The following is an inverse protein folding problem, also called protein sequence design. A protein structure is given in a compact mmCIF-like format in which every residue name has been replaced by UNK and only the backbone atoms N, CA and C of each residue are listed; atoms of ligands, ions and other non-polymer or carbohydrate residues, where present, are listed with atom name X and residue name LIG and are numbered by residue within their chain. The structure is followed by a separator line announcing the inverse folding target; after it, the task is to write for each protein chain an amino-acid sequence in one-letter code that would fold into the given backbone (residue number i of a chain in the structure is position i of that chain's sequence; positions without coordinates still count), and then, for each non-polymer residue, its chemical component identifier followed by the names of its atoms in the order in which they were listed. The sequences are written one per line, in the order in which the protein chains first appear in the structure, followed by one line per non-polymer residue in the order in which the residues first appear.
data_IF_081457651304
#
_entry.id   IF_081457651304
#
_cell.length_a   1.000
_cell.length_b   1.000
_cell.length_c   1.000
_cell.angle_alpha   90.00
_cell.angle_beta   90.00
_cell.angle_gamma   90.00
#
_symmetry.space_group_name_H-M   'P 1'
#
loop_
_entity.id
_entity.type
_entity.pdbx_description
1 polymer ?
#
# COMPACT_ATOMS: atom_id res chain seq x y z
N UNK A 1 31.06 41.46 4.08
CA UNK A 1 30.02 39.88 3.88
C UNK A 1 29.81 39.48 5.22
N UNK A 2 28.48 39.88 5.23
CA UNK A 2 27.95 38.95 6.48
C UNK A 2 26.43 38.55 5.99
N UNK A 3 25.85 37.45 6.42
CA UNK A 3 24.84 36.92 5.96
C UNK A 3 23.24 37.64 5.96
N UNK A 4 22.88 37.64 4.63
CA UNK A 4 21.28 37.74 4.39
C UNK A 4 20.96 36.28 4.97
N UNK A 5 20.19 36.89 6.56
CA UNK A 5 19.01 36.13 6.78
C UNK A 5 18.07 36.24 5.97
N UNK A 6 18.00 34.98 5.00
CA UNK A 6 16.40 35.18 4.32
C UNK A 6 14.89 35.59 5.48
N UNK A 7 14.14 36.27 5.30
CA UNK A 7 13.16 35.73 5.95
C UNK A 7 12.09 34.46 5.39
N UNK A 8 12.35 33.77 6.39
CA UNK A 8 11.70 32.46 6.32
C UNK A 8 9.88 32.61 6.15
N UNK A 9 9.90 32.53 4.78
CA UNK A 9 8.26 32.71 4.03
C UNK A 9 7.34 32.04 4.95
N UNK A 10 6.44 32.61 5.39
CA UNK A 10 5.16 31.95 6.10
C UNK A 10 4.67 31.07 4.88
N UNK A 11 4.80 29.82 4.81
CA UNK A 11 4.75 29.00 3.70
C UNK A 11 3.46 28.41 3.94
N UNK A 12 2.31 29.65 3.83
CA UNK A 12 0.48 29.18 2.93
C UNK A 12 0.42 28.53 1.91
N UNK A 13 -0.14 27.24 1.83
CA UNK A 13 -0.56 26.96 0.60
C UNK A 13 -1.77 26.70 0.62
N UNK A 14 -2.50 26.23 -0.76
CA UNK A 14 -3.85 26.40 -0.82
C UNK A 14 -4.49 24.66 -1.39
N UNK A 15 -5.62 24.75 -0.63
CA UNK A 15 -6.10 23.36 -0.60
C UNK A 15 -7.13 23.31 -1.49
N UNK A 16 -8.08 22.17 -2.15
CA UNK A 16 -9.60 21.92 -2.66
C UNK A 16 -9.27 20.23 -2.23
N UNK A 17 -10.55 20.22 -2.00
CA UNK A 17 -10.55 18.60 -1.95
C UNK A 17 -11.83 18.25 -3.30
N UNK A 18 -11.14 17.81 -4.21
CA UNK A 18 -12.42 17.06 -5.17
C UNK A 18 -13.15 16.35 -4.80
N UNK A 19 -14.81 16.35 -5.31
CA UNK A 19 -15.75 15.39 -4.85
C UNK A 19 -16.48 14.71 -5.56
N UNK A 20 -16.66 13.46 -6.34
CA UNK A 20 -17.78 13.04 -6.88
C UNK A 20 -18.99 12.98 -6.53
N UNK A 21 -20.21 13.84 -7.39
CA UNK A 21 -21.73 13.85 -6.43
C UNK A 21 -21.94 12.84 -7.72
N UNK A 22 -23.26 11.76 -7.61
CA UNK A 22 -23.98 11.64 -8.58
C UNK A 22 -25.24 11.70 -9.21
N UNK A 23 -25.33 12.53 -7.98
CA UNK A 23 -26.89 13.35 -7.89
C UNK A 23 -26.72 14.33 -7.67
N UNK A 24 -26.73 15.78 -8.50
CA UNK A 24 -27.28 17.66 -8.10
C UNK A 24 -28.19 17.70 -7.22
N UNK A 25 -28.91 17.11 -7.17
CA UNK A 25 -29.88 17.56 -6.53
C UNK A 25 -30.28 16.84 -4.83
N UNK A 26 -29.34 15.96 -4.72
CA UNK A 26 -29.48 15.29 -3.34
C UNK A 26 -28.19 15.83 -2.43
N UNK A 27 -27.23 16.47 -3.33
CA UNK A 27 -25.71 16.83 -2.95
C UNK A 27 -24.98 15.54 -1.77
N UNK A 28 -25.42 14.55 -2.31
CA UNK A 28 -24.25 13.31 -2.04
C UNK A 28 -23.37 13.07 -2.64
N UNK A 29 -22.02 13.62 -1.97
CA UNK A 29 -20.54 13.42 -2.40
C UNK A 29 -20.00 12.24 -2.05
N UNK A 30 -18.70 12.12 -2.93
CA UNK A 30 -17.55 10.92 -2.38
C UNK A 30 -15.98 11.80 -2.53
N UNK A 31 -15.07 12.01 -1.15
CA UNK A 31 -14.12 12.97 -2.02
C UNK A 31 -13.38 12.13 -2.64
N UNK A 32 -12.66 12.25 -3.50
CA UNK A 32 -11.66 11.60 -4.80
C UNK A 32 -10.66 11.86 -4.87
N UNK A 33 -10.05 13.11 -4.61
CA UNK A 33 -8.82 13.68 -4.38
C UNK A 33 -8.49 14.84 -3.97
N UNK A 34 -7.26 15.22 -3.87
CA UNK A 34 -6.77 16.59 -3.50
C UNK A 34 -6.22 17.25 -3.80
N UNK A 35 -6.40 18.44 -4.40
CA UNK A 35 -5.39 19.54 -5.19
C UNK A 35 -4.96 20.16 -3.85
N UNK A 36 -3.50 20.68 -3.98
CA UNK A 36 -2.27 21.91 -3.27
C UNK A 36 -2.00 22.35 -4.07
N UNK A 37 -1.48 23.66 -4.06
CA UNK A 37 -0.93 24.64 -4.55
C UNK A 37 -0.44 25.69 -3.68
N UNK A 38 0.36 26.51 -4.30
CA UNK A 38 1.52 27.61 -4.12
C UNK A 38 0.53 28.67 -4.62
N UNK A 39 0.15 29.49 -4.25
CA UNK A 39 -0.64 30.96 -4.55
C UNK A 39 0.86 31.71 -4.97
N UNK A 40 2.32 31.65 -4.65
CA UNK A 40 3.46 32.49 -4.60
C UNK A 40 4.30 31.65 -5.56
N UNK A 41 4.16 30.95 -5.80
CA UNK A 41 5.37 30.25 -6.63
C UNK A 41 4.49 29.32 -7.93
N UNK A 42 2.98 29.28 -7.56
CA UNK A 42 2.66 28.45 -8.69
C UNK A 42 2.85 26.75 -8.64
N UNK A 43 3.24 26.28 -7.87
CA UNK A 43 3.59 24.95 -7.71
C UNK A 43 2.28 24.46 -7.30
N UNK A 44 2.16 23.55 -8.16
CA UNK A 44 1.08 22.63 -7.71
C UNK A 44 1.09 20.82 -7.68
N UNK A 45 0.35 20.49 -6.71
CA UNK A 45 0.23 18.76 -6.55
C UNK A 45 -1.01 18.34 -6.45
N UNK A 46 -1.62 16.99 -7.34
CA UNK A 46 -2.72 16.69 -7.76
C UNK A 46 -3.08 15.07 -6.97
N UNK A 47 -3.33 14.53 -6.12
CA UNK A 47 -3.91 13.53 -5.67
C UNK A 47 -5.18 13.22 -5.92
N UNK A 48 -5.27 11.78 -7.32
CA UNK A 48 -6.80 11.30 -7.13
C UNK A 48 -6.61 9.50 -6.81
N UNK A 49 -7.57 9.45 -6.34
CA UNK A 49 -7.88 7.93 -6.21
C UNK A 49 -7.18 7.05 -7.20
N UNK A 50 -6.38 6.03 -6.99
CA UNK A 50 -5.90 5.66 -7.81
C UNK A 50 -6.02 3.78 -7.77
N UNK A 51 -6.10 3.33 -6.51
CA UNK A 51 -5.96 2.18 -5.98
C UNK A 51 -7.62 1.65 -6.10
N UNK A 52 -7.28 -0.21 -6.42
CA UNK A 52 -8.70 -0.68 -6.15
C UNK A 52 -9.61 -0.73 -4.81
N UNK A 53 -9.01 -0.53 -3.92
CA UNK A 53 -9.68 -0.42 -2.52
C UNK A 53 -10.21 0.87 -2.38
N UNK A 54 -9.65 1.85 -3.37
CA UNK A 54 -10.35 3.63 -3.10
C UNK A 54 -11.38 3.21 -4.39
N UNK A 55 -11.28 2.69 -5.34
CA UNK A 55 -12.18 2.59 -6.27
C UNK A 55 -13.45 1.67 -5.29
N UNK A 56 -13.39 1.02 -4.82
CA UNK A 56 -14.03 -0.05 -4.02
C UNK A 56 -14.97 0.73 -3.08
N UNK A 57 -14.30 1.43 -2.52
CA UNK A 57 -14.87 2.48 -1.68
C UNK A 57 -16.17 3.26 -2.30
N UNK A 58 -15.56 4.08 -3.52
CA UNK A 58 -16.60 4.78 -4.25
C UNK A 58 -17.85 4.37 -4.16
N UNK A 59 -17.48 2.88 -5.06
CA UNK A 59 -18.66 2.17 -5.81
C UNK A 59 -19.34 1.55 -4.67
N UNK A 60 -19.20 1.44 -3.13
CA UNK A 60 -19.83 1.62 -1.80
C UNK A 60 -20.61 2.65 -1.32
N UNK A 61 -20.60 3.72 -1.77
CA UNK A 61 -20.82 4.79 -1.26
C UNK A 61 -21.71 5.44 -2.41
N UNK A 62 -21.31 5.13 -3.70
CA UNK A 62 -22.02 5.94 -4.69
C UNK A 62 -21.83 4.48 -5.89
N UNK A 63 -22.97 3.50 -5.48
CA UNK A 63 -23.35 2.53 -7.13
C UNK A 63 -23.29 2.94 -8.34
N UNK A 64 -23.94 3.84 -8.35
CA UNK A 64 -24.27 4.70 -9.83
C UNK A 64 -23.11 5.18 -10.35
N UNK A 65 -21.74 5.55 -9.61
CA UNK A 65 -20.86 6.38 -10.09
C UNK A 65 -19.82 5.23 -11.60
N UNK A 66 -19.44 5.90 -12.47
CA UNK A 66 -18.94 5.43 -13.23
C UNK A 66 -17.88 5.42 -13.17
N UNK A 67 -16.69 3.91 -13.09
CA UNK A 67 -15.48 3.89 -12.54
C UNK A 67 -14.58 3.99 -13.99
N UNK A 68 -14.87 4.50 -15.24
CA UNK A 68 -13.89 4.53 -16.24
C UNK A 68 -13.68 6.20 -16.44
N UNK A 69 -15.08 6.90 -16.22
CA UNK A 69 -15.07 7.98 -16.21
C UNK A 69 -14.00 8.76 -15.10
N UNK A 70 -14.12 8.03 -13.87
CA UNK A 70 -13.16 8.58 -12.94
C UNK A 70 -11.84 8.42 -13.00
N UNK A 71 -11.56 7.44 -13.88
CA UNK A 71 -10.01 6.65 -13.89
C UNK A 71 -9.08 7.95 -15.27
N UNK A 72 -10.63 8.09 -16.34
CA UNK A 72 -10.05 8.78 -17.19
C UNK A 72 -10.26 10.42 -16.97
N UNK A 73 -10.76 10.79 -15.80
CA UNK A 73 -10.81 12.12 -15.27
C UNK A 73 -9.44 12.59 -14.92
N UNK A 74 -8.66 11.51 -13.96
CA UNK A 74 -7.37 11.87 -13.93
C UNK A 74 -6.27 12.83 -14.98
N UNK A 75 -6.54 11.74 -16.29
CA UNK A 75 -5.81 11.89 -17.47
C UNK A 75 -5.96 13.31 -18.10
N UNK A 76 -7.08 13.77 -18.07
CA UNK A 76 -7.96 15.02 -18.60
C UNK A 76 -7.63 16.65 -17.62
N UNK A 77 -7.27 15.91 -16.40
CA UNK A 77 -6.97 16.85 -15.20
C UNK A 77 -5.49 17.19 -15.58
N UNK A 78 -4.66 16.28 -15.52
CA UNK A 78 -3.66 16.74 -15.72
C UNK A 78 -2.67 16.90 -17.22
N UNK A 79 -3.70 16.52 -18.21
CA UNK A 79 -3.54 17.45 -19.77
C UNK A 79 -3.66 19.36 -19.51
N UNK A 80 -4.97 19.02 -18.70
CA UNK A 80 -5.26 20.52 -19.10
C UNK A 80 -4.17 21.46 -18.22
N UNK A 81 -3.56 21.23 -17.26
CA UNK A 81 -2.67 21.80 -16.49
C UNK A 81 -1.28 21.52 -17.14
N UNK A 82 -1.00 20.58 -17.92
CA UNK A 82 0.58 20.83 -18.35
C UNK A 82 -0.07 21.84 -19.93
N UNK A 83 -1.17 21.98 -20.17
CA UNK A 83 -1.52 22.55 -21.44
C UNK A 83 -1.36 24.06 -20.82
N UNK A 84 -1.77 24.89 -19.73
CA UNK A 84 -1.88 25.67 -19.18
C UNK A 84 -0.60 26.25 -18.91
N UNK A 85 0.16 25.36 -18.08
CA UNK A 85 1.84 25.91 -18.22
C UNK A 85 2.54 25.65 -19.13
N UNK A 86 2.39 25.02 -20.32
CA UNK A 86 3.31 25.12 -21.36
C UNK A 86 3.20 26.60 -22.26
N UNK A 87 1.01 27.32 -22.01
CA UNK A 87 0.53 28.13 -22.73
C UNK A 87 1.55 29.27 -21.75
N UNK A 88 1.60 29.31 -20.80
CA UNK A 88 1.92 30.24 -19.90
C UNK A 88 3.84 30.71 -20.19
N UNK A 89 4.43 29.02 -20.15
CA UNK A 89 6.08 28.99 -20.54
C UNK A 89 6.04 29.80 -21.58
N UNK A 90 5.67 29.86 -22.77
CA UNK A 90 5.13 30.64 -24.38
C UNK A 90 5.22 31.70 -24.26
N UNK A 91 4.12 32.67 -23.52
CA UNK A 91 3.47 33.77 -23.83
C UNK A 91 4.78 35.18 -23.11
N UNK A 92 5.66 34.79 -22.03
CA UNK A 92 6.83 35.32 -22.63
C UNK A 92 7.17 36.31 -20.89
N UNK A 93 7.90 35.97 -19.43
CA UNK A 93 8.59 36.79 -19.19
C UNK A 93 8.02 38.11 -18.00
N UNK A 94 6.20 37.78 -17.62
CA UNK A 94 5.96 38.79 -16.83
C UNK A 94 6.06 38.05 -15.79
N UNK A 95 6.83 38.95 -14.35
CA UNK A 95 6.21 38.31 -12.93
C UNK A 95 4.53 38.90 -12.46
N UNK A 96 4.12 38.56 -13.40
CA UNK A 96 2.68 38.54 -12.50
C UNK A 96 2.37 36.71 -12.20
N UNK A 97 1.69 36.44 -10.87
CA UNK A 97 2.26 35.71 -10.10
C UNK A 97 1.39 34.12 -10.88
N UNK A 98 2.00 33.76 -10.83
CA UNK A 98 1.83 32.20 -11.46
C UNK A 98 0.69 31.37 -10.62
N UNK A 99 0.69 32.00 -9.52
CA UNK A 99 -0.59 31.29 -8.62
C UNK A 99 -2.13 32.45 -8.67
N UNK A 100 -1.90 33.56 -9.20
CA UNK A 100 -3.04 34.13 -9.52
C UNK A 100 -3.43 33.72 -11.06
N UNK A 101 -3.33 32.88 -11.83
CA UNK A 101 -3.23 32.45 -13.00
C UNK A 101 -3.84 31.19 -12.37
N UNK A 102 -3.39 30.83 -11.96
CA UNK A 102 -3.86 28.98 -11.30
C UNK A 102 -4.82 29.29 -10.66
N UNK A 103 -5.35 30.24 -9.72
CA UNK A 103 -6.42 29.96 -9.14
C UNK A 103 -7.10 30.69 -9.99
N UNK A 104 -7.30 30.99 -11.30
CA UNK A 104 -8.66 31.25 -12.43
C UNK A 104 -8.51 30.33 -13.17
N UNK A 105 -7.62 29.44 -13.27
CA UNK A 105 -7.96 28.19 -13.97
C UNK A 105 -8.99 27.07 -13.16
N UNK A 106 -8.39 27.53 -11.64
CA UNK A 106 -9.08 26.48 -10.82
C UNK A 106 -10.67 26.96 -10.64
N UNK A 107 -10.73 28.08 -10.79
CA UNK A 107 -12.22 29.05 -10.27
C UNK A 107 -12.65 28.97 -11.84
N UNK A 108 -12.47 28.67 -12.79
CA UNK A 108 -12.69 28.51 -14.43
C UNK A 108 -12.98 26.98 -14.24
N UNK A 109 -12.05 25.76 -13.43
CA UNK A 109 -12.80 24.57 -13.63
C UNK A 109 -13.70 24.28 -12.44
N UNK A 110 -14.02 25.33 -11.56
CA UNK A 110 -14.78 24.89 -10.53
C UNK A 110 -16.42 25.54 -11.27
N UNK A 111 -16.54 25.98 -12.29
CA UNK A 111 -17.27 26.57 -13.36
C UNK A 111 -17.54 26.07 -15.05
N UNK A 112 -16.56 24.84 -14.88
CA UNK A 112 -16.54 24.21 -16.17
C UNK A 112 -16.99 22.61 -15.34
N UNK A 113 -16.30 21.75 -14.41
CA UNK A 113 -16.66 21.14 -14.39
C UNK A 113 -17.80 20.30 -14.29
N UNK A 114 -18.11 19.33 -15.01
CA UNK A 114 -19.23 18.73 -15.56
C UNK A 114 -20.30 18.33 -13.98
N UNK A 115 -21.70 17.96 -14.36
CA UNK A 115 -22.57 17.69 -13.09
C UNK A 115 -22.18 16.90 -12.01
N UNK A 116 -20.81 16.35 -12.14
CA UNK A 116 -20.79 14.96 -11.53
C UNK A 116 -19.38 15.40 -10.99
N UNK A 117 -18.66 16.65 -10.89
CA UNK A 117 -17.69 16.94 -10.38
C UNK A 117 -17.70 18.25 -9.29
N UNK A 118 -17.25 18.34 -8.29
CA UNK A 118 -17.19 19.65 -7.38
C UNK A 118 -15.64 19.80 -6.67
N UNK A 119 -15.64 21.29 -6.44
CA UNK A 119 -14.26 21.50 -5.97
C UNK A 119 -15.27 21.66 -4.48
N UNK A 120 -14.46 21.37 -3.20
CA UNK A 120 -14.69 21.63 -1.86
C UNK A 120 -14.16 22.92 -1.53
N UNK A 121 -14.86 24.23 -1.00
CA UNK A 121 -14.63 25.59 -0.72
C UNK A 121 -12.69 25.40 -0.29
N UNK A 122 -12.63 26.27 -1.26
CA UNK A 122 -10.89 26.91 -0.43
C UNK A 122 -10.07 26.16 0.55
N UNK A 123 -9.19 26.11 1.40
CA UNK A 123 -8.88 26.29 2.53
C UNK A 123 -7.39 26.68 2.38
N UNK A 124 -6.67 27.34 3.18
CA UNK A 124 -5.31 27.75 3.30
C UNK A 124 -4.88 26.28 4.39
N UNK A 125 -3.41 26.11 4.27
CA UNK A 125 -2.65 25.62 4.94
C UNK A 125 -1.15 25.64 5.23
N UNK A 126 -1.27 25.54 6.43
CA UNK A 126 0.16 25.57 6.73
C UNK A 126 1.69 24.89 6.70
N UNK A 127 2.37 24.50 5.47
CA UNK A 127 3.73 23.48 5.42
C UNK A 127 4.74 23.73 5.05
N UNK A 128 5.86 23.15 5.13
CA UNK A 128 6.92 23.25 4.72
C UNK A 128 7.37 22.80 3.39
N UNK A 129 6.45 21.68 3.04
CA UNK A 129 6.57 20.44 1.75
C UNK A 129 5.20 20.01 0.79
N UNK A 130 4.81 20.43 -0.49
CA UNK A 130 3.87 20.26 -0.70
C UNK A 130 3.88 18.67 -0.97
N UNK A 131 4.41 18.28 -1.34
CA UNK A 131 4.46 16.47 -1.91
C UNK A 131 4.26 15.78 0.13
N UNK A 132 4.63 15.97 0.85
CA UNK A 132 4.25 15.59 2.47
C UNK A 132 2.59 15.90 3.10
N UNK A 133 2.51 17.01 2.89
CA UNK A 133 1.39 17.67 2.86
C UNK A 133 0.01 17.49 2.01
N UNK A 134 0.38 17.10 0.78
CA UNK A 134 -0.23 16.45 0.15
C UNK A 134 -0.89 14.95 0.31
N UNK A 135 -0.08 14.33 0.58
CA UNK A 135 -0.16 13.12 1.05
C UNK A 135 -1.07 13.32 2.33
N UNK A 136 -0.57 14.02 3.32
CA UNK A 136 -1.67 13.93 4.54
C UNK A 136 -2.74 14.30 4.59
N UNK A 137 -3.16 15.42 3.54
CA UNK A 137 -4.43 15.61 2.63
C UNK A 137 -4.89 14.60 2.55
N UNK A 138 -4.53 13.87 1.85
CA UNK A 138 -5.00 12.97 0.94
C UNK A 138 -5.65 11.30 1.67
N UNK A 139 -4.68 11.37 3.04
CA UNK A 139 -4.62 10.10 3.83
C UNK A 139 -6.04 10.87 4.55
N UNK A 140 -5.99 11.97 4.65
CA UNK A 140 -7.32 12.63 6.20
C UNK A 140 -8.47 12.90 5.81
N UNK A 141 -8.74 13.47 4.08
CA UNK A 141 -9.99 13.27 3.73
C UNK A 141 -10.08 12.34 2.76
N UNK A 142 -9.35 11.46 2.16
CA UNK A 142 -10.13 10.98 0.87
C UNK A 142 -9.66 9.53 1.28
N UNK A 143 -8.38 8.96 1.48
CA UNK A 143 -8.10 7.44 1.51
C UNK A 143 -9.27 6.78 2.38
N UNK A 144 -9.37 5.69 2.24
CA UNK A 144 -10.01 4.72 2.96
C UNK A 144 -9.79 4.70 4.55
N UNK A 145 -10.34 4.82 5.74
CA UNK A 145 -9.80 4.69 7.23
C UNK A 145 -9.07 3.68 6.86
N UNK A 146 -7.63 3.73 6.74
CA UNK A 146 -6.84 2.48 7.12
C UNK A 146 -7.39 1.57 8.20
N UNK A 147 -7.67 0.73 7.75
CA UNK A 147 -7.74 -0.49 8.94
C UNK A 147 -6.91 -0.31 9.68
N UNK A 148 -6.67 0.06 11.14
CA UNK A 148 -5.45 0.30 11.40
C UNK A 148 -5.00 -1.26 11.98
N UNK A 149 -4.32 -2.06 11.35
CA UNK A 149 -3.27 -2.84 11.27
C UNK A 149 -2.28 -2.22 11.77
N UNK A 150 -2.68 -2.57 13.22
CA UNK A 150 -1.92 -2.32 13.88
C UNK A 150 -0.31 -3.07 13.67
N UNK A 151 0.47 -2.28 13.94
CA UNK A 151 1.98 -3.21 13.67
C UNK A 151 1.88 -4.04 15.05
N UNK A 152 1.32 -5.78 15.11
CA UNK A 152 1.05 -6.45 16.02
C UNK A 152 -0.71 -6.15 16.53
N UNK A 153 -1.54 -5.81 15.50
CA UNK A 153 -3.27 -6.19 15.93
C UNK A 153 -2.75 -7.72 15.70
N UNK A 154 -3.64 -8.30 16.69
CA UNK A 154 -4.18 -10.10 16.08
C UNK A 154 -4.67 -10.12 15.11
N UNK A 155 -4.04 -10.06 13.86
CA UNK A 155 -4.56 -10.17 12.64
C UNK A 155 -4.28 -12.03 12.60
N UNK A 156 -5.40 -12.39 11.38
CA UNK A 156 -5.14 -14.24 11.25
C UNK A 156 -3.46 -14.34 11.76
N UNK A 157 -3.04 -14.26 10.99
CA UNK A 157 -1.24 -14.32 11.35
C UNK A 157 -0.94 -14.77 12.49
N UNK A 158 -1.33 -13.91 13.70
CA UNK A 158 -1.19 -14.27 15.10
C UNK A 158 -1.73 -15.16 15.66
N UNK A 159 -3.18 -15.87 15.07
CA UNK A 159 -3.86 -16.42 15.35
C UNK A 159 -3.55 -17.78 14.72
N UNK A 160 -2.57 -17.91 13.62
CA UNK A 160 -1.98 -18.84 12.65
C UNK A 160 -1.14 -19.19 13.24
N UNK A 161 -0.31 -18.20 13.88
CA UNK A 161 1.10 -18.36 14.47
C UNK A 161 1.20 -19.20 15.86
N UNK A 162 -0.02 -18.68 16.63
CA UNK A 162 -0.64 -19.54 18.06
C UNK A 162 -1.25 -21.08 17.53
N UNK A 163 -1.70 -21.45 16.45
CA UNK A 163 -2.05 -22.55 16.60
C UNK A 163 -0.74 -23.71 15.97
N UNK A 164 -0.18 -22.73 15.15
CA UNK A 164 1.02 -23.94 14.54
C UNK A 164 2.03 -23.65 16.13
N UNK A 165 2.15 -22.88 17.33
CA UNK A 165 3.21 -23.41 18.18
C UNK A 165 2.28 -24.32 18.96
N UNK A 166 1.00 -24.66 18.97
CA UNK A 166 0.18 -25.45 19.61
C UNK A 166 0.47 -26.67 19.36
N UNK A 167 0.27 -26.66 17.85
CA UNK A 167 1.15 -28.57 16.84
C UNK A 167 2.09 -28.38 17.21
N UNK A 168 3.41 -27.37 17.15
CA UNK A 168 4.24 -28.03 17.44
C UNK A 168 4.69 -28.36 18.41
N UNK A 169 3.75 -28.21 19.33
CA UNK A 169 4.06 -28.63 21.12
C UNK A 169 3.28 -30.18 20.98
N UNK A 170 2.43 -29.71 20.47
CA UNK A 170 1.32 -31.43 20.61
C UNK A 170 1.92 -32.13 20.06
N UNK A 171 3.09 -32.19 19.25
CA UNK A 171 3.86 -33.01 18.45
C UNK A 171 5.08 -33.44 19.21
N UNK A 172 5.54 -32.48 20.23
CA UNK A 172 6.44 -32.99 20.71
C UNK A 172 7.93 -32.20 20.20
N UNK A 173 7.45 -31.44 19.29
CA UNK A 173 9.21 -30.91 18.50
C UNK A 173 9.14 -29.56 18.86
N UNK A 174 8.74 -28.65 19.71
CA UNK A 174 8.69 -27.53 20.19
C UNK A 174 10.21 -27.08 20.47
N UNK A 175 10.76 -28.20 21.22
CA UNK A 175 12.16 -27.88 21.86
C UNK A 175 13.10 -28.04 20.65
N UNK A 176 12.70 -29.00 19.53
CA UNK A 176 13.78 -28.99 18.32
C UNK A 176 13.87 -28.16 17.64
N UNK A 177 12.75 -27.00 17.53
CA UNK A 177 13.12 -26.44 16.52
C UNK A 177 13.56 -24.73 16.63
N UNK A 178 13.75 -24.24 16.34
CA UNK A 178 14.05 -22.83 15.91
C UNK A 178 13.10 -21.87 15.98
N UNK A 179 12.93 -20.96 16.89
CA UNK A 179 11.20 -19.96 16.77
C UNK A 179 12.42 -18.72 16.40
N UNK A 180 11.64 -17.75 15.43
CA UNK A 180 11.84 -16.83 15.16
C UNK A 180 13.22 -16.15 14.23
N UNK A 181 13.56 -16.47 13.56
CA UNK A 181 15.01 -17.04 13.15
C UNK A 181 14.96 -15.32 12.25
N UNK A 182 16.53 -14.53 12.64
CA UNK A 182 16.62 -14.04 11.58
C UNK A 182 17.13 -14.01 10.55
N UNK A 183 16.52 -13.39 9.59
CA UNK A 183 17.07 -13.60 7.92
C UNK A 183 18.26 -12.26 7.33
N UNK A 184 18.72 -11.87 8.73
CA UNK A 184 19.75 -10.89 8.01
C UNK A 184 21.17 -11.64 7.93
N UNK A 185 21.37 -13.01 8.52
CA UNK A 185 22.57 -13.47 8.03
C UNK A 185 22.57 -13.84 6.81
N UNK A 186 21.48 -13.56 5.84
CA UNK A 186 21.30 -14.22 4.67
C UNK A 186 20.79 -13.27 3.45
N UNK A 187 20.39 -12.03 3.57
CA UNK A 187 19.95 -11.14 3.45
C UNK A 187 21.00 -9.80 3.26
N UNK A 188 20.68 -8.72 4.17
CA UNK A 188 21.54 -8.06 4.20
C UNK A 188 21.51 -7.02 5.62
N UNK A 189 22.91 -6.57 6.28
CA UNK A 189 22.42 -6.40 7.85
C UNK A 189 21.70 -5.30 7.80
N UNK A 190 20.52 -5.44 9.28
CA UNK A 190 19.66 -4.14 9.24
C UNK A 190 18.27 -4.60 9.38
N UNK A 191 18.47 -5.74 8.02
CA UNK A 191 16.85 -6.85 7.95
C UNK A 191 16.25 -6.79 8.72
N UNK A 192 14.90 -6.21 9.20
CA UNK A 192 13.92 -6.44 10.41
C UNK A 192 13.84 -7.95 10.09
N UNK A 193 13.20 -8.60 9.27
CA UNK A 193 12.79 -9.75 8.84
C UNK A 193 12.95 -11.22 9.79
N UNK A 194 12.02 -11.74 10.47
CA UNK A 194 12.38 -12.98 10.80
C UNK A 194 11.32 -14.00 10.62
N UNK A 195 11.23 -15.01 10.52
CA UNK A 195 11.16 -16.31 9.98
C UNK A 195 10.22 -17.02 11.20
N UNK A 196 9.37 -17.09 11.42
CA UNK A 196 8.55 -17.70 12.18
C UNK A 196 9.18 -19.16 13.35
N UNK A 197 9.37 -20.17 12.31
CA UNK A 197 10.00 -21.59 12.97
C UNK A 197 11.47 -21.94 11.70
N UNK A 198 12.56 -22.75 11.94
CA UNK A 198 12.97 -23.21 11.52
C UNK A 198 13.19 -24.78 12.10
N UNK A 199 13.48 -26.14 11.55
CA UNK A 199 13.96 -27.44 11.97
C UNK A 199 15.39 -27.70 11.10
N UNK A 200 16.12 -28.48 11.44
CA UNK A 200 16.98 -29.13 10.88
C UNK A 200 16.69 -31.31 10.36
N UNK A 201 16.81 -31.13 9.36
CA UNK A 201 16.48 -32.90 9.15
C UNK A 201 17.62 -33.28 8.12
N UNK A 202 18.25 -34.46 8.15
CA UNK A 202 19.58 -34.74 7.71
C UNK A 202 19.97 -33.69 6.84
N UNK A 203 21.01 -32.71 7.15
CA UNK A 203 21.89 -31.79 6.61
C UNK A 203 21.20 -30.92 6.10
N UNK A 204 19.33 -31.09 5.84
CA UNK A 204 18.76 -29.99 5.35
C UNK A 204 18.23 -28.95 6.39
N UNK A 205 18.17 -27.97 5.91
CA UNK A 205 17.55 -26.75 6.98
C UNK A 205 15.96 -26.15 6.35
N UNK A 206 15.08 -26.75 6.77
CA UNK A 206 13.59 -26.51 7.40
C UNK A 206 13.42 -25.30 7.26
N UNK A 207 12.73 -24.43 6.82
CA UNK A 207 11.70 -22.71 6.93
C UNK A 207 10.51 -22.84 7.24
N UNK A 208 9.63 -22.38 8.11
CA UNK A 208 8.41 -22.12 8.18
C UNK A 208 7.72 -21.22 8.73
N UNK A 209 6.95 -20.37 7.96
CA UNK A 209 6.52 -18.78 7.89
C UNK A 209 4.73 -19.37 7.37
N UNK A 210 4.15 -18.34 8.50
CA UNK A 210 2.97 -18.55 8.97
C UNK A 210 2.91 -16.97 7.81
N UNK A 211 1.40 -16.74 6.63
CA UNK A 211 1.01 -16.03 5.82
C UNK A 211 -0.37 -15.62 6.20
N UNK A 212 -0.83 -14.69 6.61
CA UNK A 212 -2.21 -14.12 5.98
C UNK A 212 -2.68 -14.02 4.73
N UNK A 213 -3.47 -15.06 3.89
CA UNK A 213 -3.73 -14.34 2.38
C UNK A 213 -4.80 -13.46 2.43
N UNK A 214 -5.97 -13.94 3.56
CA UNK A 214 -7.08 -13.19 3.47
C UNK A 214 -6.79 -11.29 3.86
N UNK A 215 -5.77 -11.18 4.40
CA UNK A 215 -5.78 -9.72 5.15
C UNK A 215 -4.44 -8.65 4.15
N UNK A 216 -3.26 -9.73 3.91
CA UNK A 216 -1.91 -9.66 3.42
C UNK A 216 -1.43 -10.56 3.08
N UNK A 217 -1.93 -10.77 1.43
CA UNK A 217 -1.50 -11.21 0.80
C UNK A 217 -0.25 -11.08 -0.31
N UNK A 218 0.38 -9.41 -0.04
CA UNK A 218 1.57 -9.14 -0.69
C UNK A 218 2.87 -9.58 0.17
N UNK A 219 2.41 -10.36 1.38
CA UNK A 219 3.56 -10.83 2.26
C UNK A 219 4.52 -11.86 1.93
N UNK A 220 3.91 -12.50 1.07
CA UNK A 220 4.40 -13.68 -0.31
C UNK A 220 5.25 -13.62 -0.77
N UNK A 221 5.24 -12.15 -1.46
CA UNK A 221 6.75 -11.51 -1.95
C UNK A 221 7.78 -11.49 -1.60
N UNK A 222 7.88 -10.65 -0.31
CA UNK A 222 8.27 -10.98 0.90
C UNK A 222 9.57 -12.14 1.74
N UNK A 223 8.17 -13.39 1.63
CA UNK A 223 8.99 -14.36 1.97
C UNK A 223 9.61 -15.27 0.81
N UNK A 224 8.85 -15.32 -0.38
CA UNK A 224 10.06 -15.56 -1.80
C UNK A 224 10.83 -15.28 -2.03
N UNK A 225 11.29 -13.66 -1.47
CA UNK A 225 12.45 -13.43 -2.14
C UNK A 225 13.63 -13.33 -0.92
N UNK A 226 13.20 -13.40 0.54
CA UNK A 226 13.68 -14.16 1.33
C UNK A 226 14.03 -15.69 1.15
N UNK A 227 13.71 -16.71 0.87
CA UNK A 227 14.03 -18.09 0.65
C UNK A 227 14.80 -18.36 -0.56
N UNK A 228 14.48 -17.53 -1.51
CA UNK A 228 15.27 -17.47 -2.73
C UNK A 228 16.80 -16.98 -2.33
N UNK A 229 16.44 -15.75 -1.39
CA UNK A 229 18.32 -15.81 -0.59
C UNK A 229 19.31 -16.68 0.49
N UNK A 230 17.89 -16.74 0.95
CA UNK A 230 18.69 -18.15 1.97
C UNK A 230 18.91 -18.92 0.96
N UNK A 231 18.11 -20.03 0.22
CA UNK A 231 18.57 -21.01 -1.02
C UNK A 231 20.10 -20.84 -1.31
N UNK A 232 20.15 -19.61 -1.95
CA UNK A 232 21.48 -19.25 -2.84
C UNK A 232 22.53 -18.73 -1.82
N UNK A 233 22.50 -18.98 -0.70
CA UNK A 233 23.71 -18.15 0.12
C UNK A 233 23.49 -19.07 1.80
N UNK A 234 22.85 -20.23 2.02
CA UNK A 234 22.99 -21.01 3.09
C UNK A 234 23.89 -22.14 2.43
N UNK A 235 25.03 -22.53 3.33
CA UNK A 235 25.90 -23.61 3.82
C UNK A 235 25.21 -25.24 3.06
N UNK A 236 23.66 -25.10 3.64
CA UNK A 236 23.27 -26.38 3.64
C UNK A 236 21.99 -26.20 2.50
N UNK A 237 21.82 -27.72 2.01
CA UNK A 237 20.37 -27.19 1.40
C UNK A 237 19.33 -26.68 2.19
N UNK A 238 18.06 -26.05 1.97
CA UNK A 238 17.14 -25.79 2.18
C UNK A 238 15.95 -26.10 1.56
N UNK A 239 14.63 -25.87 2.70
CA UNK A 239 13.03 -26.46 2.04
C UNK A 239 12.21 -25.23 3.03
N UNK A 240 11.04 -25.12 2.40
CA UNK A 240 10.33 -23.68 2.34
C UNK A 240 8.95 -24.28 2.50
N UNK A 241 8.30 -23.70 3.80
CA UNK A 241 6.89 -23.96 3.78
C UNK A 241 6.32 -22.63 4.16
N UNK A 242 4.88 -22.07 3.71
CA UNK A 242 3.97 -21.23 3.86
C UNK A 242 2.65 -21.97 4.56
N UNK A 243 2.43 -21.61 5.98
CA UNK A 243 1.18 -21.72 6.05
C UNK A 243 0.41 -20.96 6.20
N UNK A 244 -0.83 -20.75 5.75
CA UNK A 244 -1.56 -19.73 4.91
C UNK A 244 -3.46 -19.93 6.13
N UNK A 245 -4.08 -19.33 6.07
CA UNK A 245 -4.97 -18.51 7.36
C UNK A 245 -6.40 -19.66 6.16
N UNK A 246 -6.17 -19.27 4.83
CA UNK A 246 -7.26 -20.45 4.67
C UNK A 246 -6.37 -21.43 2.97
N UNK A 247 -7.38 -22.32 2.68
CA UNK A 247 -6.66 -22.96 1.48
C UNK A 247 -6.69 -22.21 0.42
N UNK A 248 -5.82 -22.41 -0.24
CA UNK A 248 -5.51 -21.65 -1.25
C UNK A 248 -6.49 -22.37 -2.60
N UNK A 249 -7.09 -21.71 -3.73
CA UNK A 249 -7.99 -22.00 -4.68
C UNK A 249 -7.56 -21.38 -6.07
N UNK A 250 -6.90 -21.13 -6.46
CA UNK A 250 -5.90 -20.67 -7.35
C UNK A 250 -6.51 -20.63 -8.66
N UNK A 251 -7.81 -21.54 -8.93
CA UNK A 251 -8.30 -21.32 -10.36
C UNK A 251 -9.56 -20.93 -10.10
N UNK A 252 -10.35 -20.28 -8.69
CA UNK A 252 -11.87 -19.21 -8.58
C UNK A 252 -11.13 -17.96 -7.86
N UNK A 253 -10.09 -18.14 -6.92
CA UNK A 253 -9.71 -16.54 -6.60
C UNK A 253 -8.13 -16.13 -7.03
N UNK A 254 -7.99 -15.06 -7.98
CA UNK A 254 -6.96 -14.18 -8.45
C UNK A 254 -6.54 -14.26 -7.01
N UNK A 255 -6.43 -13.59 -6.33
CA UNK A 255 -5.25 -13.46 -4.92
C UNK A 255 -4.67 -14.94 -4.17
N UNK A 256 -5.91 -15.64 -4.11
CA UNK A 256 -5.02 -17.35 -4.02
C UNK A 256 -4.32 -17.84 -5.36
N UNK A 257 -4.81 -17.22 -6.48
CA UNK A 257 -3.46 -17.68 -7.77
C UNK A 257 -2.10 -16.76 -7.63
N UNK A 258 -2.49 -15.55 -7.51
CA UNK A 258 -1.34 -15.03 -6.97
C UNK A 258 -0.04 -15.03 -5.76
N UNK A 259 -0.62 -15.51 -4.83
CA UNK A 259 -0.13 -16.49 -3.28
C UNK A 259 0.34 -17.50 -4.10
N UNK A 260 -0.36 -18.25 -4.91
CA UNK A 260 0.28 -19.89 -5.12
C UNK A 260 1.35 -19.78 -5.93
N UNK A 261 1.41 -19.30 -6.98
CA UNK A 261 2.16 -19.16 -8.15
C UNK A 261 3.43 -18.24 -7.79
N UNK A 262 3.63 -17.17 -6.76
CA UNK A 262 4.46 -16.64 -5.86
C UNK A 262 5.76 -17.35 -5.12
N UNK A 263 4.38 -18.36 -4.51
CA UNK A 263 5.21 -19.27 -3.57
C UNK A 263 5.70 -20.36 -4.28
N UNK A 264 4.96 -20.51 -5.26
CA UNK A 264 5.63 -22.00 -5.75
C UNK A 264 7.22 -21.50 -6.63
N UNK A 265 6.69 -20.45 -7.25
CA UNK A 265 8.22 -20.14 -8.09
C UNK A 265 9.32 -20.37 -7.48
N UNK A 266 9.17 -19.42 -5.91
CA UNK A 266 10.43 -19.56 -5.09
C UNK A 266 10.47 -21.07 -4.38
N UNK A 267 10.14 -22.25 -5.00
CA UNK A 267 10.04 -23.44 -3.88
C UNK A 267 9.80 -23.74 -3.07
N UNK A 268 8.37 -22.78 -2.35
CA UNK A 268 8.24 -23.01 -1.52
C UNK A 268 6.45 -23.73 -1.33
N UNK A 269 6.98 -24.93 -0.56
CA UNK A 269 5.30 -25.83 -0.45
C UNK A 269 4.26 -24.70 0.44
N UNK A 270 2.64 -24.86 0.11
CA UNK A 270 1.95 -24.49 1.16
C UNK A 270 0.73 -25.17 1.29
N UNK A 271 1.02 -24.65 2.90
CA UNK A 271 -0.11 -25.82 3.36
C UNK A 271 -1.21 -24.58 4.31
N UNK A 272 -2.48 -25.29 4.10
CA UNK A 272 -3.49 -24.63 4.93
C UNK A 272 -3.54 -24.95 6.27
N UNK A 273 -3.82 -24.15 7.37
CA UNK A 273 -3.62 -23.94 8.56
C UNK A 273 -4.28 -25.58 9.17
N UNK A 274 -5.38 -25.57 8.36
CA UNK A 274 -6.36 -26.82 8.62
C UNK A 274 -5.42 -28.21 8.35
N UNK A 275 -4.49 -28.09 7.89
CA UNK A 275 -3.48 -29.32 6.97
C UNK A 275 -2.03 -29.09 7.72
N UNK A 276 -2.08 -28.23 8.84
CA UNK A 276 -0.43 -28.17 9.73
C UNK A 276 -0.34 -29.47 10.05
N UNK A 277 -1.84 -29.65 10.99
CA UNK A 277 -1.62 -30.76 12.00
C UNK A 277 -1.29 -32.16 11.74
N UNK A 278 -1.97 -32.33 10.26
CA UNK A 278 -1.23 -33.91 9.66
C UNK A 278 0.34 -33.32 8.84
N UNK A 279 0.55 -32.37 8.75
CA UNK A 279 2.24 -32.12 7.80
C UNK A 279 3.39 -31.83 9.18
N UNK A 280 2.97 -31.72 10.26
CA UNK A 280 4.24 -31.65 11.64
C UNK A 280 4.64 -32.93 11.99
N UNK A 281 3.51 -33.63 12.03
CA UNK A 281 3.62 -35.12 12.50
C UNK A 281 4.93 -35.79 11.37
N UNK A 282 4.89 -35.67 10.03
CA UNK A 282 5.31 -36.08 9.18
C UNK A 282 7.23 -36.24 9.23
N UNK A 283 7.33 -34.45 10.17
CA UNK A 283 8.63 -34.59 10.22
C UNK A 283 9.01 -35.20 11.14
N UNK A 284 8.32 -35.31 12.39
CA UNK A 284 8.87 -35.86 13.75
C UNK A 284 9.88 -37.24 13.28
N UNK A 285 10.12 -38.12 12.19
CA UNK A 285 10.75 -39.04 12.27
C UNK A 285 12.02 -38.57 11.51
N UNK A 286 12.64 -37.42 11.25
CA UNK A 286 13.72 -36.87 10.13
C UNK A 286 13.80 -35.58 10.87
N UNK A 287 13.24 -34.64 11.93
CA UNK A 287 13.49 -33.30 13.20
C UNK A 287 15.27 -34.45 13.63
N UNK A 288 16.44 -33.89 13.66
CA UNK A 288 17.03 -34.28 14.86
C UNK A 288 17.08 -33.25 15.85
#
# INVERSE_FOLDING_TARGET
MADVISPVDDSKFVYHILRYTSDLVRDEWVNIGVLLFDPLTGALRLRLVEEQDEYARIRRLQPSADEDVLRGFRDHLEDRFAAFLQNRQAEHGGTLAVGEGLQRLIENWNNTLSNGLQLAPQKGVYADDLDIELERLYTEHVAPPRKVTRVGAPGNRATIRNYCSQVWKAAGLWDRIQKSVRVTEFTFPGDPMRIDYSYRKNGTRGYVQTLSVSRAPADCKLYAYTAARIAARAPFASEFAAVTDVPLVPRENERHRFVHDTLRDAGIETIGTDHFATWVPKLKPTIQ
#
